data_IF_070817329374
#
_entry.id   IF_070817329374
#
_cell.length_a   1.000
_cell.length_b   1.000
_cell.length_c   1.000
_cell.angle_alpha   90.00
_cell.angle_beta   90.00
_cell.angle_gamma   90.00
#
_symmetry.space_group_name_H-M   'P 1'
#
loop_
_entity.id
_entity.type
_entity.pdbx_description
1 polymer ?
#
# COMPACT_ATOMS: atom_id res chain seq x y z
N UNK A 1 -5.72 48.29 -0.71
CA UNK A 1 -6.92 47.24 -0.52
C UNK A 1 -7.00 46.46 -1.77
N UNK A 2 -6.22 45.29 -1.59
CA UNK A 2 -7.07 44.21 -2.92
C UNK A 2 -7.68 43.27 -3.13
N UNK A 3 -8.74 43.59 -4.13
CA UNK A 3 -10.04 42.75 -4.18
C UNK A 3 -9.39 41.16 -4.03
N UNK A 4 -10.24 40.35 -2.80
CA UNK A 4 -10.44 39.46 -2.50
C UNK A 4 -11.28 39.06 -3.66
N UNK A 5 -10.86 37.67 -4.80
CA UNK A 5 -11.55 36.80 -5.69
C UNK A 5 -11.66 35.52 -5.24
N UNK A 6 -12.65 35.89 -4.35
CA UNK A 6 -13.49 34.19 -4.00
C UNK A 6 -13.57 33.45 -4.88
N UNK A 7 -13.12 32.22 -5.33
CA UNK A 7 -12.95 31.57 -6.11
C UNK A 7 -13.92 30.23 -5.72
N UNK A 8 -15.33 29.66 -5.95
CA UNK A 8 -16.20 28.59 -5.44
C UNK A 8 -15.57 27.26 -6.28
N UNK A 9 -14.76 26.66 -5.39
CA UNK A 9 -14.43 25.29 -5.37
C UNK A 9 -16.12 24.70 -5.53
N UNK A 10 -16.53 23.67 -6.40
CA UNK A 10 -17.11 22.74 -6.83
C UNK A 10 -17.28 21.51 -5.94
N UNK A 11 -18.46 21.37 -4.81
CA UNK A 11 -18.46 20.13 -3.95
C UNK A 11 -18.42 18.81 -4.55
N UNK A 12 -17.68 17.89 -4.82
CA UNK A 12 -17.72 16.66 -5.53
C UNK A 12 -18.29 15.85 -4.17
N UNK A 13 -19.68 15.38 -4.28
CA UNK A 13 -19.87 14.32 -3.41
C UNK A 13 -19.59 12.99 -4.05
N UNK A 14 -18.56 11.86 -3.76
CA UNK A 14 -18.03 10.72 -3.99
C UNK A 14 -18.94 9.80 -2.81
N UNK A 15 -19.85 10.20 -3.49
CA UNK A 15 -20.68 8.76 -2.30
C UNK A 15 -20.88 7.42 -3.70
N UNK A 16 -19.82 6.64 -3.27
CA UNK A 16 -20.17 5.49 -4.07
C UNK A 16 -19.32 3.96 -3.27
N UNK A 17 -20.00 3.43 -2.40
CA UNK A 17 -20.14 1.83 -2.36
C UNK A 17 -18.87 1.24 -2.77
N UNK A 18 -18.72 0.42 -1.49
CA UNK A 18 -17.81 -0.73 -1.16
C UNK A 18 -18.31 -1.54 -0.51
N UNK A 19 -19.50 -2.13 -0.20
CA UNK A 19 -20.18 -3.13 0.57
C UNK A 19 -19.13 -4.19 0.60
N UNK A 20 -17.89 -3.93 1.59
CA UNK A 20 -16.65 -5.03 2.02
C UNK A 20 -17.44 -6.20 2.11
N UNK A 21 -17.57 -7.61 1.49
CA UNK A 21 -17.53 -8.17 1.54
C UNK A 21 -16.27 -8.15 2.48
N UNK A 22 -16.23 -8.66 3.95
CA UNK A 22 -15.12 -8.94 4.57
C UNK A 22 -14.93 -10.22 4.49
N UNK A 23 -14.18 -11.05 3.37
CA UNK A 23 -13.15 -12.39 3.23
C UNK A 23 -11.87 -12.47 4.59
N UNK A 24 -13.06 -12.78 5.39
CA UNK A 24 -12.46 -13.60 6.59
C UNK A 24 -11.29 -14.26 6.14
N UNK A 25 -10.36 -14.30 5.54
CA UNK A 25 -9.27 -15.08 4.85
C UNK A 25 -8.46 -16.53 5.92
N UNK A 26 -9.38 -16.97 5.75
CA UNK A 26 -9.28 -18.28 6.85
C UNK A 26 -7.48 -18.63 6.92
N UNK A 27 -6.78 -18.45 7.86
CA UNK A 27 -5.70 -18.50 7.87
C UNK A 27 -4.86 -20.16 7.66
N UNK A 28 -4.34 -19.97 6.01
CA UNK A 28 -4.08 -21.22 5.53
C UNK A 28 -2.99 -21.13 4.87
N UNK A 29 -2.23 -22.21 3.87
CA UNK A 29 -1.18 -22.04 2.98
C UNK A 29 -1.57 -21.36 1.74
N UNK A 30 -2.68 -21.79 1.39
CA UNK A 30 -3.38 -21.21 0.00
C UNK A 30 -3.93 -19.77 -0.06
N UNK A 31 -4.70 -19.26 1.11
CA UNK A 31 -4.72 -18.00 1.67
C UNK A 31 -3.26 -17.08 1.36
N UNK A 32 -2.22 -17.75 2.04
CA UNK A 32 -1.14 -17.08 2.50
C UNK A 32 0.10 -16.80 1.17
N UNK A 33 -0.26 -18.06 0.16
CA UNK A 33 0.70 -17.87 -1.19
C UNK A 33 -0.51 -16.57 -1.49
N UNK A 34 -1.56 -16.53 -1.97
CA UNK A 34 -2.37 -15.29 -2.18
C UNK A 34 -2.09 -13.88 -2.02
N UNK A 35 -1.56 -13.71 -0.47
CA UNK A 35 -1.35 -12.37 -0.17
C UNK A 35 0.18 -12.04 -0.33
N UNK A 36 0.74 -13.07 -0.29
CA UNK A 36 2.42 -13.37 0.20
C UNK A 36 2.40 -12.84 -1.50
N UNK A 37 1.61 -12.88 -2.71
CA UNK A 37 2.23 -12.88 -3.98
C UNK A 37 1.43 -11.50 -3.91
N UNK A 38 0.64 -10.63 -3.62
CA UNK A 38 0.02 -9.40 -3.51
C UNK A 38 1.16 -8.55 -2.85
N UNK A 39 1.78 -9.05 -1.96
CA UNK A 39 2.70 -7.68 -1.10
C UNK A 39 3.93 -8.03 -1.71
N UNK A 40 4.43 -9.30 -2.58
CA UNK A 40 5.74 -9.01 -3.36
C UNK A 40 5.45 -8.12 -4.74
N UNK A 41 4.08 -8.24 -5.39
CA UNK A 41 3.84 -7.54 -6.71
C UNK A 41 3.93 -5.66 -5.84
N UNK A 42 3.48 -5.49 -4.70
CA UNK A 42 3.19 -4.29 -4.27
C UNK A 42 5.01 -3.80 -3.98
N UNK A 43 4.96 -4.42 -3.17
CA UNK A 43 7.06 -4.63 -3.19
C UNK A 43 7.66 -4.26 -4.05
N UNK A 44 7.95 -5.21 -5.26
CA UNK A 44 8.31 -4.90 -6.67
C UNK A 44 8.41 -3.61 -7.37
N UNK A 45 7.08 -3.06 -7.44
CA UNK A 45 6.66 -1.76 -8.25
C UNK A 45 6.98 -0.94 -7.09
N UNK A 46 7.11 -0.74 -5.80
CA UNK A 46 8.23 0.23 -5.02
C UNK A 46 9.38 0.35 -5.38
N UNK A 47 10.01 -1.20 -5.37
CA UNK A 47 11.43 -1.19 -6.15
C UNK A 47 11.54 -0.37 -7.45
N UNK A 48 10.55 -0.84 -8.37
CA UNK A 48 11.20 -0.05 -9.56
C UNK A 48 10.95 1.40 -9.26
N UNK A 49 10.17 1.87 -8.40
CA UNK A 49 9.77 3.36 -8.23
C UNK A 49 10.86 3.58 -7.61
N UNK A 50 11.99 2.68 -7.47
CA UNK A 50 13.00 3.59 -6.26
C UNK A 50 12.70 3.97 -4.81
N UNK A 51 11.63 3.29 -4.70
CA UNK A 51 11.11 3.67 -3.27
C UNK A 51 10.60 2.74 -2.15
N UNK A 52 11.46 1.95 -2.19
CA UNK A 52 11.07 0.43 -1.43
C UNK A 52 11.69 1.01 -0.11
N UNK A 53 10.70 0.73 0.84
CA UNK A 53 11.17 0.54 2.17
C UNK A 53 11.60 -0.84 3.03
N UNK A 54 12.88 -0.60 3.50
CA UNK A 54 13.32 -1.75 4.34
C UNK A 54 12.54 -2.19 4.88
N UNK A 55 11.54 -1.23 6.04
CA UNK A 55 10.71 -2.09 6.47
C UNK A 55 9.12 -2.95 6.03
N UNK A 56 9.27 -2.87 4.63
CA UNK A 56 8.70 -3.89 3.93
C UNK A 56 9.29 -4.94 3.43
N UNK A 57 10.54 -5.40 3.22
CA UNK A 57 11.72 -5.96 2.63
C UNK A 57 11.45 -6.50 4.13
N UNK A 58 11.48 -6.41 4.99
CA UNK A 58 11.53 -6.99 5.92
C UNK A 58 10.70 -7.89 6.70
N UNK A 59 9.25 -7.54 6.60
CA UNK A 59 7.93 -7.57 6.38
C UNK A 59 7.85 -9.05 5.73
N UNK A 60 8.27 -8.89 4.71
CA UNK A 60 8.20 -9.93 3.52
C UNK A 60 9.20 -11.63 4.03
N UNK A 61 10.45 -11.15 4.36
CA UNK A 61 11.06 -12.25 4.62
C UNK A 61 10.44 -13.03 6.28
N UNK A 62 10.21 -11.77 7.07
CA UNK A 62 9.50 -12.24 8.19
C UNK A 62 8.25 -13.19 8.14
N UNK A 63 7.14 -12.98 6.95
CA UNK A 63 6.34 -13.29 6.66
C UNK A 63 6.50 -14.85 6.01
N UNK A 64 7.62 -15.21 5.11
CA UNK A 64 8.46 -16.21 5.07
C UNK A 64 8.66 -17.27 5.86
N UNK A 65 8.98 -16.60 6.61
CA UNK A 65 9.71 -17.67 8.02
C UNK A 65 8.79 -18.17 8.61
N UNK A 66 7.44 -17.18 8.89
CA UNK A 66 6.54 -17.35 9.69
C UNK A 66 5.56 -18.76 8.89
N UNK A 67 5.36 -18.95 7.86
CA UNK A 67 4.90 -19.67 6.95
C UNK A 67 5.77 -20.86 6.51
N UNK A 68 7.31 -20.73 6.82
CA UNK A 68 8.07 -22.27 6.69
C UNK A 68 7.53 -22.87 8.45
N UNK A 69 7.25 -22.29 9.15
CA UNK A 69 6.73 -22.55 10.74
C UNK A 69 5.62 -22.88 10.75
N UNK A 70 4.85 -23.21 9.67
CA UNK A 70 3.51 -23.41 9.74
C UNK A 70 2.29 -22.21 10.44
N UNK A 71 3.03 -20.86 10.92
CA UNK A 71 1.98 -20.15 11.50
C UNK A 71 1.34 -19.02 10.35
N UNK A 72 0.72 -19.44 9.92
CA UNK A 72 -0.29 -18.87 8.57
C UNK A 72 -1.04 -17.33 8.95
N UNK A 73 -1.26 -17.47 10.69
CA UNK A 73 -1.64 -16.45 10.73
C UNK A 73 -0.69 -14.87 10.69
N UNK A 74 0.22 -15.59 11.38
CA UNK A 74 1.48 -14.63 11.62
C UNK A 74 2.27 -14.38 10.35
N UNK A 75 2.13 -15.27 9.45
CA UNK A 75 2.37 -15.14 7.98
C UNK A 75 1.88 -14.20 7.14
N UNK A 76 0.42 -14.08 7.19
CA UNK A 76 -0.60 -13.54 6.43
C UNK A 76 -0.67 -12.29 6.98
N UNK A 77 -0.54 -11.97 8.28
CA UNK A 77 -0.21 -10.85 9.08
C UNK A 77 0.69 -10.21 8.77
N UNK A 78 2.33 -10.42 8.66
CA UNK A 78 3.52 -10.10 7.92
C UNK A 78 3.66 -9.30 6.29
N UNK A 79 2.45 -10.53 5.48
CA UNK A 79 2.59 -10.51 4.40
C UNK A 79 1.90 -9.18 3.87
N UNK A 80 1.04 -8.85 4.77
CA UNK A 80 -0.57 -7.63 4.63
C UNK A 80 0.40 -6.62 5.03
N UNK A 81 1.04 -6.94 5.92
CA UNK A 81 2.04 -5.40 6.54
C UNK A 81 2.86 -4.84 5.51
N UNK A 82 3.67 -6.04 4.62
CA UNK A 82 4.51 -5.41 3.78
C UNK A 82 4.16 -4.86 2.89
N UNK A 83 2.79 -5.70 2.22
CA UNK A 83 2.07 -4.70 0.83
C UNK A 83 1.75 -3.34 1.17
N UNK A 84 1.19 -2.55 2.29
CA UNK A 84 0.50 -1.72 3.22
C UNK A 84 1.58 -0.86 3.48
N UNK A 85 2.87 -1.71 3.55
CA UNK A 85 3.87 -0.12 3.48
C UNK A 85 4.62 -0.18 1.97
N UNK A 86 4.63 -0.97 1.11
CA UNK A 86 5.11 -1.21 -0.20
C UNK A 86 4.12 0.13 -0.89
N UNK A 87 2.77 -0.45 -0.68
CA UNK A 87 1.53 1.33 -1.59
C UNK A 87 1.79 2.22 -0.49
N UNK A 88 1.94 2.61 0.39
CA UNK A 88 2.40 3.93 1.45
C UNK A 88 4.04 4.27 0.31
N UNK A 89 5.19 3.57 0.47
CA UNK A 89 6.11 3.63 -0.49
C UNK A 89 5.53 4.52 -1.80
N UNK A 90 4.78 4.05 -2.59
CA UNK A 90 4.67 3.88 -3.50
C UNK A 90 3.82 5.52 -3.60
N UNK A 91 2.97 5.87 -2.53
CA UNK A 91 2.25 7.07 -2.63
C UNK A 91 2.79 8.54 -2.24
N UNK A 92 3.77 7.92 -1.53
CA UNK A 92 5.32 9.06 -1.28
C UNK A 92 5.53 9.43 -2.36
N UNK A 93 6.28 8.42 -2.99
CA UNK A 93 7.22 8.62 -4.30
C UNK A 93 6.68 9.11 -5.27
N UNK A 94 5.04 8.56 -5.35
CA UNK A 94 4.44 9.85 -6.67
C UNK A 94 4.21 11.21 -6.34
N UNK A 95 3.74 11.71 -4.97
CA UNK A 95 3.64 12.69 -4.14
C UNK A 95 4.97 13.81 -4.22
N UNK A 96 6.77 13.27 -4.08
CA UNK A 96 7.28 13.89 -4.17
C UNK A 96 7.74 14.09 -5.81
N UNK A 97 7.43 13.32 -6.49
CA UNK A 97 7.54 13.79 -7.80
C UNK A 97 6.29 15.08 -8.22
N UNK A 98 5.16 14.72 -7.85
CA UNK A 98 3.86 16.15 -8.13
C UNK A 98 5.30 16.98 -7.39
N UNK A 99 5.00 17.24 -6.09
CA UNK A 99 5.71 18.52 -5.45
C UNK A 99 6.72 18.96 -6.44
N UNK A 100 7.80 17.81 -6.77
CA UNK A 100 8.67 18.33 -7.48
C UNK A 100 8.70 19.41 -9.00
N UNK A 101 7.18 18.80 -9.67
CA UNK A 101 6.98 19.45 -10.40
C UNK A 101 6.63 20.72 -10.56
N UNK A 102 5.50 20.98 -9.98
CA UNK A 102 4.87 21.87 -9.38
C UNK A 102 6.09 22.94 -8.43
N UNK A 103 7.29 22.93 -8.20
CA UNK A 103 7.96 23.62 -7.70
C UNK A 103 8.78 24.12 -9.21
N UNK A 104 8.73 23.54 -10.16
CA UNK A 104 9.73 23.70 -11.12
C UNK A 104 8.89 24.38 -12.42
N UNK A 105 7.44 24.88 -12.18
CA UNK A 105 6.57 25.43 -13.14
C UNK A 105 6.66 26.92 -12.54
#
# INVERSE_FOLDING_TARGET
MKNLKTTLLPVIAIALLSAGCATTDTPNKANYERVLGEAQAAFDKSNMMKAAWLTAEDALDDAKKAAEAGDWEKAMKLANKAKAHSEIAQQQAMAEANATANFLE
#
